data_IF_706560634757
#
_entry.id   IF_706560634757
#
_cell.length_a   1.000
_cell.length_b   1.000
_cell.length_c   1.000
_cell.angle_alpha   90.00
_cell.angle_beta   90.00
_cell.angle_gamma   90.00
#
_symmetry.space_group_name_H-M   'P 1'
#
loop_
_entity.id
_entity.type
_entity.pdbx_description
1 polymer ?
#
# COMPACT_ATOMS: atom_id res chain seq x y z
N UNK A 1 10.00 -4.05 9.57
CA UNK A 1 9.37 -5.19 9.27
C UNK A 1 10.05 -6.33 9.60
N UNK A 2 9.59 -7.94 9.67
CA UNK A 2 9.96 -9.12 9.89
C UNK A 2 10.07 -10.13 8.90
N UNK A 3 9.48 -9.92 8.03
CA UNK A 3 9.17 -10.79 6.61
C UNK A 3 10.26 -9.96 5.84
N UNK A 4 9.82 -10.58 4.04
CA UNK A 4 10.66 -10.18 3.31
C UNK A 4 10.43 -8.51 2.61
N UNK A 5 9.10 -8.02 2.65
CA UNK A 5 8.64 -6.85 2.76
C UNK A 5 9.74 -5.56 3.64
N UNK A 6 10.44 -6.14 4.30
CA UNK A 6 11.99 -5.38 4.58
C UNK A 6 12.90 -4.92 3.12
N UNK A 7 12.80 -5.85 2.37
CA UNK A 7 14.14 -5.50 0.46
C UNK A 7 12.57 -5.03 -0.36
N UNK A 8 11.27 -4.30 -0.23
CA UNK A 8 11.06 -3.69 -1.03
C UNK A 8 10.93 -2.00 -0.82
N UNK A 9 11.17 -1.46 -1.85
CA UNK A 9 12.25 -0.15 -2.05
C UNK A 9 11.06 1.02 -2.23
N UNK A 10 11.38 2.16 -2.32
CA UNK A 10 10.58 2.90 -2.25
C UNK A 10 10.08 3.53 -3.72
N UNK A 11 9.26 3.69 -4.26
CA UNK A 11 9.11 4.30 -5.64
C UNK A 11 8.06 5.13 -5.59
N UNK A 12 7.77 6.71 -6.60
CA UNK A 12 6.89 7.59 -6.32
C UNK A 12 5.39 7.07 -7.33
N UNK A 13 6.24 5.96 -8.34
CA UNK A 13 5.23 5.28 -9.19
C UNK A 13 5.38 3.72 -8.77
N UNK A 14 4.92 4.13 -7.37
CA UNK A 14 5.14 2.20 -6.84
C UNK A 14 4.15 1.01 -7.39
N UNK A 15 4.62 0.32 -7.29
CA UNK A 15 3.78 -1.22 -7.99
C UNK A 15 3.12 -1.76 -7.04
N UNK A 16 3.04 -1.43 -5.73
CA UNK A 16 2.32 -1.99 -4.07
C UNK A 16 1.50 -0.32 -3.81
N UNK A 17 0.73 -1.14 -2.89
CA UNK A 17 0.40 0.27 -1.72
C UNK A 17 -0.24 -0.88 -0.25
N UNK A 18 0.69 -0.36 0.81
CA UNK A 18 -0.19 -0.58 1.88
C UNK A 18 -1.89 -0.62 2.22
N UNK A 19 -2.13 -1.34 3.16
CA UNK A 19 -3.73 -1.55 3.89
C UNK A 19 -3.89 -1.17 4.89
N UNK A 20 -4.57 -0.28 4.98
CA UNK A 20 -5.03 -0.43 6.57
C UNK A 20 -5.66 -1.69 7.35
N UNK A 21 -5.46 -2.92 6.80
CA UNK A 21 -5.35 -4.21 7.09
C UNK A 21 -4.24 -5.07 7.46
N UNK A 22 -3.26 -4.60 7.25
CA UNK A 22 -1.73 -4.65 7.75
C UNK A 22 -1.42 -6.29 6.81
N UNK A 23 -1.64 -5.68 5.32
CA UNK A 23 -1.41 -6.15 3.88
C UNK A 23 -1.41 -5.44 2.94
N UNK A 24 0.02 -5.34 2.03
CA UNK A 24 -0.32 -4.84 0.79
C UNK A 24 -0.66 -6.04 -0.17
N UNK A 25 -1.19 -4.80 -1.29
CA UNK A 25 -1.86 -5.38 -2.80
C UNK A 25 -0.56 -4.76 -3.96
N UNK A 26 -1.09 -5.54 -5.08
CA UNK A 26 -0.42 -5.25 -5.94
C UNK A 26 -1.88 -3.54 -6.48
N UNK A 27 -1.16 -2.37 -7.03
CA UNK A 27 -2.06 -0.86 -7.24
C UNK A 27 -2.00 -0.96 -9.01
N UNK A 28 -0.85 -2.21 -9.95
CA UNK A 28 -1.09 -2.11 -10.91
C UNK A 28 -0.94 -3.74 -11.88
N UNK A 29 -0.25 -3.72 -12.70
CA UNK A 29 0.24 -4.53 -13.61
C UNK A 29 1.81 -4.64 -13.17
N UNK A 30 2.45 -5.83 -12.78
CA UNK A 30 3.62 -6.26 -12.84
C UNK A 30 4.09 -7.58 -13.05
N UNK A 31 4.99 -7.24 -14.25
CA UNK A 31 5.49 -8.25 -15.01
C UNK A 31 7.02 -8.51 -14.80
N UNK A 32 7.53 -10.11 -14.64
CA UNK A 32 8.35 -10.70 -15.03
C UNK A 32 9.27 -9.99 -14.45
N UNK A 33 10.39 -10.15 -13.48
CA UNK A 33 11.66 -9.19 -13.69
C UNK A 33 11.15 -7.69 -13.20
N UNK A 34 10.49 -7.61 -13.16
CA UNK A 34 9.87 -6.12 -12.29
C UNK A 34 10.26 -6.23 -10.73
N UNK A 35 11.17 -4.91 -9.85
CA UNK A 35 11.02 -4.69 -8.75
C UNK A 35 9.75 -4.31 -8.27
N UNK A 36 9.73 -4.77 -7.36
CA UNK A 36 8.16 -4.66 -6.18
C UNK A 36 8.57 -3.54 -5.39
N UNK A 37 7.97 -2.41 -5.44
CA UNK A 37 7.76 -1.11 -4.61
C UNK A 37 6.91 -0.51 -4.36
N UNK A 38 6.74 0.42 -3.25
CA UNK A 38 6.38 0.81 -2.17
C UNK A 38 6.37 2.66 -2.18
N UNK A 39 5.07 3.45 -1.87
CA UNK A 39 5.64 4.78 -1.68
C UNK A 39 5.55 5.12 -0.07
N UNK A 40 6.72 5.11 0.29
CA UNK A 40 7.39 5.12 1.76
C UNK A 40 6.31 6.36 2.10
N UNK A 41 5.74 7.34 2.00
CA UNK A 41 5.37 8.15 2.16
C UNK A 41 4.28 7.73 3.12
N UNK A 42 3.35 6.47 3.05
CA UNK A 42 2.65 6.05 4.39
C UNK A 42 3.18 5.82 5.09
N UNK A 43 4.70 5.29 5.26
CA UNK A 43 5.12 4.57 6.88
C UNK A 43 5.24 5.78 7.83
N UNK A 44 5.02 6.83 7.76
CA UNK A 44 5.07 8.35 8.45
C UNK A 44 6.69 8.39 8.87
N UNK A 45 7.68 8.17 8.59
CA UNK A 45 9.29 8.36 8.40
C UNK A 45 9.52 9.27 9.41
N UNK A 46 10.42 8.94 10.14
CA UNK A 46 11.17 9.98 11.40
C UNK A 46 11.41 10.87 10.93
N UNK A 47 12.41 11.39 9.80
CA UNK A 47 12.98 12.07 8.98
C UNK A 47 12.61 12.19 7.45
N UNK A 48 12.55 13.39 6.86
CA UNK A 48 12.51 13.43 5.28
C UNK A 48 13.72 13.02 4.85
N UNK A 49 13.83 12.09 3.58
CA UNK A 49 14.90 11.80 2.69
C UNK A 49 14.12 12.25 1.04
N UNK A 50 15.43 12.24 0.30
CA UNK A 50 15.48 12.93 -0.88
C UNK A 50 15.24 11.05 -1.57
N UNK A 51 14.72 10.68 -2.57
CA UNK A 51 14.51 9.67 -3.28
C UNK A 51 15.29 9.93 -4.63
N UNK A 52 15.91 8.47 -5.50
CA UNK A 52 16.19 8.34 -6.36
C UNK A 52 15.19 9.40 -7.52
N UNK A 53 15.77 9.92 -8.09
CA UNK A 53 15.14 10.38 -9.53
C UNK A 53 14.31 9.51 -10.15
N UNK A 54 13.07 9.75 -10.20
CA UNK A 54 12.55 8.21 -11.48
C UNK A 54 11.63 9.34 -12.42
N UNK A 55 11.95 10.73 -12.30
CA UNK A 55 10.86 11.47 -13.19
C UNK A 55 9.78 11.71 -12.79
N UNK A 56 9.38 12.08 -11.81
CA UNK A 56 8.06 12.71 -11.37
C UNK A 56 8.34 13.77 -10.68
N UNK A 57 7.32 14.53 -10.30
CA UNK A 57 7.31 16.17 -9.70
C UNK A 57 7.72 15.95 -8.21
N UNK A 58 7.46 14.65 -7.73
CA UNK A 58 7.92 14.41 -5.91
C UNK A 58 8.96 14.01 -6.39
N UNK A 59 9.79 14.65 -4.99
CA UNK A 59 11.32 14.40 -4.78
C UNK A 59 12.01 13.31 -3.30
N UNK A 60 11.02 13.98 -2.87
CA UNK A 60 11.11 13.81 -1.24
C UNK A 60 10.19 12.94 -0.74
N UNK A 61 9.93 12.15 0.10
CA UNK A 61 9.14 11.88 1.07
C UNK A 61 9.53 12.57 2.46
N UNK A 62 8.09 12.62 2.75
CA UNK A 62 8.06 13.66 4.29
C UNK A 62 7.25 12.69 5.63
N UNK A 63 7.35 13.07 6.71
CA UNK A 63 7.00 12.23 7.10
C UNK A 63 5.40 12.58 7.81
N UNK A 64 4.69 13.62 7.23
CA UNK A 64 3.33 14.05 7.01
C UNK A 64 2.57 13.46 5.92
N UNK A 65 3.65 12.81 4.78
CA UNK A 65 3.00 12.79 3.31
C UNK A 65 1.61 11.94 3.58
N UNK A 66 1.31 11.04 4.21
CA UNK A 66 0.17 10.03 4.56
C UNK A 66 -0.94 11.09 5.13
N UNK A 67 -0.76 12.38 5.53
CA UNK A 67 -1.96 13.04 6.03
C UNK A 67 -2.39 14.31 3.93
N UNK A 68 -1.52 14.00 2.92
CA UNK A 68 -1.63 14.72 1.74
C UNK A 68 -1.85 13.75 1.17
N UNK A 69 -1.85 12.45 0.86
CA UNK A 69 -1.83 11.70 -0.45
C UNK A 69 -2.58 10.62 -0.17
N UNK A 70 -3.26 10.51 1.03
CA UNK A 70 -4.06 8.81 1.89
C UNK A 70 -5.09 8.67 0.21
N UNK A 71 -5.26 10.19 -0.05
CA UNK A 71 -6.89 9.90 -0.75
C UNK A 71 -6.53 9.40 -1.91
N UNK A 72 -5.08 9.18 -2.57
CA UNK A 72 -5.37 8.95 -3.71
C UNK A 72 -4.39 7.72 -3.63
N UNK A 73 -4.10 7.19 -2.71
CA UNK A 73 -3.41 5.65 -2.60
C UNK A 73 -4.79 5.18 -2.09
N UNK A 74 -5.79 5.64 -1.13
CA UNK A 74 -6.98 4.90 -0.89
C UNK A 74 -7.49 4.45 -2.23
N UNK A 75 -7.65 5.26 -3.42
CA UNK A 75 -8.40 5.30 -4.98
C UNK A 75 -7.81 4.44 -5.51
N UNK A 76 -5.83 3.98 -5.28
CA UNK A 76 -5.61 3.33 -6.35
C UNK A 76 -5.73 1.83 -5.50
N UNK A 77 -6.16 1.99 -4.06
CA UNK A 77 -6.55 0.32 -3.58
C UNK A 77 -7.71 0.03 -4.10
N UNK A 78 -8.82 0.87 -4.35
CA UNK A 78 -10.58 0.56 -4.69
C UNK A 78 -10.55 0.36 -5.97
N UNK A 79 -9.94 1.15 -6.92
CA UNK A 79 -9.40 0.80 -8.25
C UNK A 79 -9.04 -0.65 -8.37
N UNK A 80 -8.10 -1.30 -8.13
CA UNK A 80 -7.79 -2.45 -7.95
C UNK A 80 -8.29 -4.18 -7.02
N UNK A 81 -9.23 -3.47 -6.44
CA UNK A 81 -10.15 -4.36 -5.28
C UNK A 81 -11.02 -5.43 -5.98
N UNK A 82 -10.93 -5.45 -7.30
CA UNK A 82 -12.32 -6.51 -7.88
C UNK A 82 -10.74 -7.58 -8.51
N UNK A 83 -9.81 -7.15 -8.49
CA UNK A 83 -8.72 -8.26 -9.70
C UNK A 83 -7.91 -8.98 -7.87
N UNK A 84 -8.55 -8.50 -6.95
CA UNK A 84 -8.23 -9.66 -5.58
C UNK A 84 -8.96 -11.04 -5.91
N UNK A 85 -10.06 -10.77 -5.92
CA UNK A 85 -11.20 -12.11 -6.35
C UNK A 85 -10.87 -12.62 -7.01
N UNK A 86 -10.02 -12.01 -8.36
CA UNK A 86 -10.30 -13.02 -9.88
C UNK A 86 -8.99 -13.87 -9.94
N UNK A 87 -7.95 -13.33 -9.05
CA UNK A 87 -6.65 -14.67 -9.13
C UNK A 87 -6.21 -15.29 -7.49
N UNK A 88 -5.68 -16.61 -7.54
CA UNK A 88 -4.90 -16.99 -6.74
C UNK A 88 -4.16 -15.93 -5.66
N UNK A 89 -4.47 -16.04 -4.08
CA UNK A 89 -3.43 -15.26 -3.59
C UNK A 89 -2.96 -16.40 -2.59
N UNK A 90 -1.84 -16.67 -2.90
CA UNK A 90 -1.05 -17.80 -2.65
C UNK A 90 -0.35 -17.24 -1.19
N UNK A 91 -0.03 -15.85 -0.46
CA UNK A 91 -0.19 -15.37 0.41
C UNK A 91 -0.94 -15.59 1.28
N UNK A 92 -2.01 -15.23 1.08
CA UNK A 92 -4.16 -15.46 2.23
C UNK A 92 -3.80 -15.90 2.96
N UNK A 93 -2.91 -17.14 3.32
CA UNK A 93 -2.52 -17.69 4.72
C UNK A 93 -2.16 -16.94 5.73
N UNK A 94 -1.47 -16.32 5.29
CA UNK A 94 -0.43 -15.06 6.40
C UNK A 94 -1.34 -14.23 6.89
N UNK A 95 -2.59 -13.95 6.60
CA UNK A 95 -3.33 -12.83 7.02
C UNK A 95 -4.57 -12.96 7.94
N UNK A 96 -4.48 -12.70 9.36
CA UNK A 96 -5.08 -13.39 10.41
C UNK A 96 -7.23 -13.13 9.68
N UNK A 97 -7.24 -14.65 9.95
CA UNK A 97 -8.75 -14.89 9.43
C UNK A 97 -9.86 -13.68 10.20
N UNK A 98 -9.93 -13.37 10.64
CA UNK A 98 -10.42 -11.79 11.32
C UNK A 98 -10.24 -10.68 10.38
N UNK A 99 -8.89 -10.70 10.15
CA UNK A 99 -8.48 -9.23 9.08
C UNK A 99 -8.89 -9.63 7.68
N UNK A 100 -8.85 -10.76 7.19
CA UNK A 100 -9.48 -11.42 5.70
C UNK A 100 -10.82 -10.87 5.56
N UNK A 101 -11.43 -11.61 7.05
CA UNK A 101 -13.25 -11.65 6.77
C UNK A 101 -13.62 -9.91 6.83
N UNK A 102 -13.08 -9.31 7.41
CA UNK A 102 -13.01 -7.57 7.52
C UNK A 102 -12.78 -7.13 5.96
N UNK A 103 -11.73 -7.12 5.53
CA UNK A 103 -11.48 -6.72 4.03
C UNK A 103 -12.70 -7.30 3.27
N UNK A 104 -12.72 -8.68 3.18
CA UNK A 104 -14.00 -9.35 2.74
C UNK A 104 -15.14 -8.46 2.79
N UNK A 105 -15.34 -7.99 3.81
CA UNK A 105 -16.54 -7.26 3.30
C UNK A 105 -16.27 -5.22 2.01
N UNK A 106 -15.70 -5.01 2.49
CA UNK A 106 -14.91 -4.12 1.69
C UNK A 106 -14.95 -4.92 -0.04
N UNK A 107 -14.60 -6.10 -0.03
CA UNK A 107 -14.39 -6.60 -1.58
C UNK A 107 -15.94 -7.04 -1.96
N UNK A 108 -16.94 -7.29 -1.19
CA UNK A 108 -18.10 -7.85 -1.46
C UNK A 108 -19.21 -5.96 -1.59
N UNK A 109 -18.44 -5.28 -1.35
CA UNK A 109 -19.14 -3.85 -0.99
C UNK A 109 -20.04 -3.44 0.30
N UNK A 110 -20.07 -4.28 0.96
CA UNK A 110 -20.84 -4.30 2.48
C UNK A 110 -20.17 -3.32 3.39
N UNK A 111 -19.18 -2.88 3.40
CA UNK A 111 -18.40 -2.04 4.18
C UNK A 111 -17.44 -0.83 3.08
N UNK A 112 -17.23 0.11 3.84
CA UNK A 112 -16.19 1.47 2.85
C UNK A 112 -15.09 0.70 3.47
N UNK A 113 -14.02 0.93 2.48
CA UNK A 113 -12.47 0.85 2.51
C UNK A 113 -12.32 1.50 3.68
N UNK A 114 -11.07 1.03 4.86
CA UNK A 114 -10.34 1.52 5.64
C UNK A 114 -9.35 2.20 5.15
N UNK A 115 -9.17 3.59 5.12
CA UNK A 115 -8.84 5.08 4.82
C UNK A 115 -6.82 4.47 5.17
N UNK A 116 -5.92 4.53 4.53
CA UNK A 116 -4.73 4.42 5.16
C UNK A 116 -4.58 5.06 5.71
N UNK A 117 -5.10 6.38 5.82
CA UNK A 117 -4.54 7.34 6.78
C UNK A 117 -4.78 6.96 8.45
N UNK A 118 -5.33 5.87 8.61
CA UNK A 118 -5.70 5.45 10.01
C UNK A 118 -4.35 4.51 10.24
N UNK A 119 -3.17 4.43 9.73
CA UNK A 119 -2.09 4.60 9.98
C UNK A 119 -1.19 4.95 10.46
N UNK A 120 -1.54 6.57 10.09
CA UNK A 120 -1.03 8.04 10.54
C UNK A 120 -0.72 7.95 12.24
N UNK A 121 0.49 8.53 12.97
CA UNK A 121 0.17 8.44 14.45
C UNK A 121 0.94 9.95 14.97
N UNK A 122 1.04 10.26 15.73
CA UNK A 122 1.35 11.42 15.98
C UNK A 122 3.16 10.79 16.26
N UNK A 123 3.92 11.64 16.04
CA UNK A 123 5.41 11.17 16.21
C UNK A 123 5.95 11.94 17.37
#
# INVERSE_FOLDING_TARGET
CWDNAKYVNHSFNSSCMSTAYDFEIAIRDIHPGEQLTDDYGYLNVSEPFEAEDEGTERKVVYPDDILKYHKEWDRSILDNLDNIQQVAQPLQRFIPEVTWNEFGKVLSGESELKSIRTCHFEQ
#
